data_IF_986236732425
#
_entry.id   IF_986236732425
#
_cell.length_a   1.000
_cell.length_b   1.000
_cell.length_c   1.000
_cell.angle_alpha   90.00
_cell.angle_beta   90.00
_cell.angle_gamma   90.00
#
_symmetry.space_group_name_H-M   'P 1'
#
loop_
_entity.id
_entity.type
_entity.pdbx_description
1 polymer ?
#
# COMPACT_ATOMS: atom_id res chain seq x y z
N UNK A 1 -6.53 14.95 9.71
CA UNK A 1 -5.13 14.04 9.45
C UNK A 1 -4.93 12.69 10.64
N UNK A 2 -5.56 12.66 11.86
CA UNK A 2 -5.89 11.10 12.09
C UNK A 2 -6.23 9.89 11.62
N UNK A 3 -7.45 10.52 10.87
CA UNK A 3 -8.46 9.76 9.72
C UNK A 3 -7.35 9.48 8.52
N UNK A 4 -7.00 10.10 8.09
CA UNK A 4 -5.69 10.00 7.20
C UNK A 4 -4.58 8.89 7.30
N UNK A 5 -3.72 9.02 8.72
CA UNK A 5 -3.15 8.13 8.99
C UNK A 5 -4.08 6.72 9.29
N UNK A 6 -4.85 6.38 9.83
CA UNK A 6 -5.57 5.20 10.19
C UNK A 6 -6.06 4.92 8.35
N UNK A 7 -6.50 5.35 7.57
CA UNK A 7 -6.33 4.79 6.44
C UNK A 7 -5.05 4.46 5.86
N UNK A 8 -4.33 4.71 5.85
CA UNK A 8 -2.38 4.89 5.71
C UNK A 8 -2.20 3.50 6.46
N UNK A 9 -2.93 3.04 7.82
CA UNK A 9 -1.94 2.54 8.60
C UNK A 9 -3.06 0.77 8.30
N UNK A 10 -3.68 1.06 7.37
CA UNK A 10 -4.70 -0.40 7.04
C UNK A 10 -4.84 -0.69 5.76
N UNK A 11 -3.96 0.31 5.10
CA UNK A 11 -4.21 0.66 3.45
C UNK A 11 -2.98 -1.09 3.10
N UNK A 12 -2.48 -1.58 3.61
CA UNK A 12 -1.15 -2.79 3.59
C UNK A 12 -1.63 -3.76 3.74
N UNK A 13 -3.23 -4.35 3.84
CA UNK A 13 -3.77 -4.80 3.70
C UNK A 13 -4.03 -5.60 2.23
N UNK A 14 -4.29 -4.30 1.42
CA UNK A 14 -4.63 -4.91 -0.38
C UNK A 14 -2.96 -5.26 -0.85
N UNK A 15 -1.86 -4.78 0.19
CA UNK A 15 -0.41 -4.91 -0.33
C UNK A 15 -0.03 -6.76 -0.32
N UNK A 16 -0.69 -7.04 0.70
CA UNK A 16 -0.71 -8.47 1.08
C UNK A 16 -1.19 -9.90 0.04
N UNK A 17 -2.27 -9.80 -1.03
CA UNK A 17 -2.20 -9.87 -1.75
C UNK A 17 -1.61 -10.48 -2.91
N UNK A 18 -0.83 -9.31 -3.32
CA UNK A 18 0.25 -8.61 -3.99
C UNK A 18 1.40 -9.49 -3.80
N UNK A 19 2.23 -9.20 -2.51
CA UNK A 19 3.39 -9.63 -2.03
C UNK A 19 2.88 -11.55 -2.07
N UNK A 20 1.80 -12.15 -1.41
CA UNK A 20 1.49 -13.20 -1.94
C UNK A 20 1.59 -14.03 -3.24
N UNK A 21 1.06 -13.07 -3.85
CA UNK A 21 1.72 -13.49 -6.03
C UNK A 21 2.44 -13.46 -6.26
N UNK A 22 3.70 -12.48 -6.14
CA UNK A 22 4.97 -12.06 -6.33
C UNK A 22 5.68 -13.87 -5.47
N UNK A 23 5.68 -13.69 -3.90
CA UNK A 23 6.13 -15.06 -3.50
C UNK A 23 6.00 -16.62 -4.27
N UNK A 24 4.74 -16.41 -4.82
CA UNK A 24 3.98 -17.85 -5.42
C UNK A 24 4.95 -17.74 -7.01
N UNK A 25 5.20 -16.10 -7.69
CA UNK A 25 5.86 -16.40 -9.08
C UNK A 25 7.35 -16.69 -8.72
N UNK A 26 8.25 -15.73 -7.25
CA UNK A 26 9.30 -15.66 -7.42
C UNK A 26 9.89 -17.40 -6.83
N UNK A 27 8.99 -17.98 -6.05
CA UNK A 27 9.52 -19.43 -5.84
C UNK A 27 9.85 -20.53 -7.11
N UNK A 28 9.66 -19.87 -7.98
CA UNK A 28 9.48 -20.71 -9.26
C UNK A 28 10.73 -20.40 -10.31
N UNK A 29 11.57 -19.39 -9.79
CA UNK A 29 12.26 -18.62 -10.61
C UNK A 29 14.03 -19.69 -10.46
N UNK A 30 14.76 -19.45 -11.36
CA UNK A 30 15.47 -20.95 -11.35
C UNK A 30 16.48 -20.02 -10.20
N UNK A 31 16.93 -18.97 -10.38
CA UNK A 31 17.79 -19.20 -9.34
C UNK A 31 17.62 -19.40 -7.92
N UNK A 32 16.27 -19.32 -7.63
CA UNK A 32 15.56 -19.38 -6.29
C UNK A 32 15.44 -21.44 -6.20
N UNK A 33 15.77 -22.16 -7.48
CA UNK A 33 15.89 -22.96 -7.46
C UNK A 33 16.81 -23.56 -7.26
N UNK A 34 18.20 -23.54 -8.14
CA UNK A 34 19.34 -23.09 -8.23
C UNK A 34 20.33 -23.20 -6.86
N UNK A 35 19.68 -21.94 -6.15
CA UNK A 35 20.06 -21.82 -4.08
C UNK A 35 19.94 -22.55 -3.65
N UNK A 36 18.63 -23.21 -3.89
CA UNK A 36 17.90 -24.36 -2.68
C UNK A 36 18.78 -25.42 -2.69
N UNK A 37 19.20 -25.91 -4.56
CA UNK A 37 20.06 -27.27 -4.95
C UNK A 37 21.58 -26.74 -4.17
N UNK A 38 21.87 -26.35 -4.02
CA UNK A 38 22.88 -25.34 -3.14
C UNK A 38 22.90 -25.40 -1.68
N UNK A 39 22.04 -26.00 -1.41
CA UNK A 39 21.77 -26.32 0.14
C UNK A 39 21.55 -24.81 0.97
N UNK A 40 20.97 -23.57 0.60
CA UNK A 40 21.03 -22.56 1.04
C UNK A 40 19.86 -22.35 1.50
N UNK A 41 19.70 -21.92 3.12
CA UNK A 41 18.53 -22.03 4.33
C UNK A 41 17.62 -21.14 3.89
N UNK A 42 16.39 -21.43 3.58
CA UNK A 42 15.04 -20.81 3.53
C UNK A 42 14.77 -19.78 3.52
N UNK A 43 15.43 -19.11 5.00
CA UNK A 43 15.30 -17.75 5.62
C UNK A 43 16.20 -16.76 4.68
N UNK A 44 17.97 -17.40 4.46
CA UNK A 44 18.57 -16.51 3.27
C UNK A 44 17.59 -16.31 2.04
N UNK A 45 16.81 -17.41 1.57
CA UNK A 45 15.84 -16.91 0.62
C UNK A 45 15.41 -15.88 0.27
N UNK A 46 14.18 -16.39 1.63
CA UNK A 46 13.16 -15.25 1.68
C UNK A 46 13.63 -13.56 1.74
N UNK A 47 14.57 -13.62 2.72
CA UNK A 47 15.22 -12.39 3.30
C UNK A 47 16.18 -11.37 2.28
N UNK A 48 16.56 -12.49 1.37
CA UNK A 48 17.99 -11.83 0.74
C UNK A 48 17.32 -11.42 -0.63
N UNK A 49 16.27 -12.83 -1.34
CA UNK A 49 15.82 -12.57 -2.46
C UNK A 49 14.75 -12.29 -2.76
N UNK A 50 13.99 -13.23 -2.60
CA UNK A 50 12.27 -13.10 -2.46
C UNK A 50 11.24 -11.53 -1.78
N UNK A 51 11.92 -11.72 -0.83
CA UNK A 51 11.20 -10.24 0.11
C UNK A 51 11.95 -8.81 -0.88
N UNK A 52 12.89 -8.60 -1.09
CA UNK A 52 12.88 -7.50 -1.93
C UNK A 52 12.45 -7.42 -3.34
N UNK A 53 12.48 -8.46 -3.70
CA UNK A 53 11.46 -8.71 -5.82
C UNK A 53 10.23 -8.21 -5.20
N UNK A 54 9.54 -8.90 -4.27
CA UNK A 54 8.09 -8.63 -4.00
C UNK A 54 7.99 -7.75 -3.26
N UNK A 55 8.65 -6.52 -2.71
CA UNK A 55 9.02 -5.15 -2.41
C UNK A 55 8.90 -4.14 -3.66
N UNK A 56 9.46 -4.48 -4.75
CA UNK A 56 9.73 -3.81 -5.72
C UNK A 56 8.00 -3.61 -6.22
N UNK A 57 7.16 -4.68 -6.60
CA UNK A 57 5.41 -4.96 -7.18
C UNK A 57 4.90 -3.85 -6.18
N UNK A 58 5.29 -4.07 -4.73
CA UNK A 58 4.41 -3.34 -3.42
C UNK A 58 4.56 -1.69 -3.56
N UNK A 59 6.00 -1.58 -3.84
CA UNK A 59 6.41 0.57 -3.77
C UNK A 59 5.64 0.55 -5.17
N UNK A 60 5.68 -0.03 -6.55
CA UNK A 60 4.78 0.11 -7.25
C UNK A 60 3.56 0.87 -7.34
N UNK A 61 2.76 -0.11 -6.34
CA UNK A 61 1.01 0.76 -5.73
C UNK A 61 1.23 1.51 -4.14
N UNK A 62 2.20 2.09 -3.93
CA UNK A 62 2.42 2.87 -3.29
C UNK A 62 1.45 4.28 -3.88
N UNK A 63 2.07 4.63 -5.20
CA UNK A 63 1.15 6.09 -5.22
C UNK A 63 -0.62 6.02 -5.58
N UNK A 64 -0.77 4.86 -5.71
CA UNK A 64 -2.03 4.50 -6.07
C UNK A 64 -2.51 4.36 -4.79
N UNK A 65 -2.43 4.27 -3.47
CA UNK A 65 -2.83 3.37 -2.28
C UNK A 65 -2.93 5.29 -1.99
N UNK A 66 -2.33 6.15 -1.68
CA UNK A 66 -2.19 7.30 -1.46
C UNK A 66 -3.12 8.22 -2.33
N UNK A 67 -3.33 8.53 -3.36
CA UNK A 67 -4.46 8.64 -4.10
C UNK A 67 -5.58 8.27 -3.90
N UNK A 68 -5.85 7.21 -3.74
CA UNK A 68 -7.13 6.60 -3.44
C UNK A 68 -7.40 6.85 -1.67
N UNK A 69 -6.74 7.09 -0.86
CA UNK A 69 -6.87 7.69 0.36
C UNK A 69 -7.15 9.21 0.29
N UNK A 70 -6.53 10.12 -0.35
CA UNK A 70 -6.92 10.97 -0.43
C UNK A 70 -8.20 11.76 -0.94
N UNK A 71 -8.88 10.51 -2.56
CA UNK A 71 -9.79 10.74 -2.64
C UNK A 71 -11.25 10.50 -2.02
N UNK A 72 -10.85 9.35 -0.98
CA UNK A 72 -11.74 8.63 -0.15
C UNK A 72 -11.63 9.52 1.10
N UNK A 73 -10.88 10.38 1.73
CA UNK A 73 -11.11 11.26 2.63
C UNK A 73 -11.54 12.70 2.22
N UNK A 74 -11.52 13.30 1.01
CA UNK A 74 -12.07 14.33 0.48
C UNK A 74 -13.46 13.79 0.12
N UNK A 75 -13.96 13.01 -0.07
CA UNK A 75 -15.41 12.32 -0.30
C UNK A 75 -16.17 12.55 1.22
N UNK A 76 -15.72 12.17 2.51
CA UNK A 76 -15.74 11.54 3.54
C UNK A 76 -15.62 13.20 3.63
N UNK A 77 -15.04 13.85 3.89
CA UNK A 77 -15.11 15.62 3.82
C UNK A 77 -16.23 16.00 3.43
N UNK A 78 -16.50 16.16 2.12
CA UNK A 78 -17.63 16.18 1.09
C UNK A 78 -19.04 15.73 2.06
N UNK A 79 -18.93 14.71 2.45
CA UNK A 79 -20.10 13.42 3.31
C UNK A 79 -20.40 14.72 4.41
N UNK A 80 -18.92 15.36 5.09
CA UNK A 80 -19.74 15.82 6.61
C UNK A 80 -18.88 14.65 7.52
N UNK A 81 -18.35 13.59 7.34
CA UNK A 81 -17.97 12.54 7.83
C UNK A 81 -16.31 12.71 8.58
N UNK A 82 -15.80 13.41 7.98
CA UNK A 82 -14.58 13.21 8.06
C UNK A 82 -13.60 13.84 8.48
N UNK A 83 -13.73 15.64 9.08
CA UNK A 83 -13.18 16.71 9.84
C UNK A 83 -13.77 17.40 10.44
N UNK A 84 -13.37 17.45 11.74
CA UNK A 84 -14.28 18.39 13.18
C UNK A 84 -14.30 20.19 12.61
N UNK A 85 -15.33 20.26 12.42
CA UNK A 85 -15.80 21.84 11.66
C UNK A 85 -14.57 22.54 12.41
N UNK A 86 -13.51 23.66 11.21
CA UNK A 86 -12.75 24.63 11.37
C UNK A 86 -11.16 24.14 10.88
N UNK A 87 -11.32 22.61 10.70
CA UNK A 87 -9.60 22.69 9.89
C UNK A 87 -9.86 22.76 8.10
N UNK A 88 -8.88 23.83 7.66
CA UNK A 88 -9.27 23.53 6.02
C UNK A 88 -8.88 22.41 5.41
N UNK A 89 -9.85 21.85 4.88
CA UNK A 89 -9.85 20.79 3.73
C UNK A 89 -10.33 21.12 2.65
N UNK A 90 -9.66 20.62 1.76
CA UNK A 90 -10.06 20.84 0.46
C UNK A 90 -11.29 20.79 0.03
N UNK A 91 -12.13 19.82 0.77
CA UNK A 91 -13.54 19.40 0.41
C UNK A 91 -14.52 20.98 0.68
N UNK A 92 -13.99 21.54 2.32
CA UNK A 92 -14.81 22.56 2.84
C UNK A 92 -14.49 23.59 1.59
N UNK A 93 -13.55 24.17 1.45
CA UNK A 93 -13.03 25.16 0.25
C UNK A 93 -13.78 24.80 -1.06
N UNK A 94 -13.96 23.89 -1.50
CA UNK A 94 -14.88 23.56 -2.56
C UNK A 94 -16.52 23.70 -2.44
N UNK A 95 -16.74 23.56 -1.28
CA UNK A 95 -18.12 23.63 -0.90
C UNK A 95 -18.30 24.95 -0.47
N UNK A 96 -17.46 25.77 -0.12
CA UNK A 96 -17.34 27.60 0.34
C UNK A 96 -17.51 28.07 -1.20
N UNK A 97 -16.82 28.03 -2.32
CA UNK A 97 -16.90 28.14 -3.38
C UNK A 97 -18.06 28.17 -4.44
N UNK A 98 -18.97 27.01 -3.72
CA UNK A 98 -19.98 26.67 -4.80
C UNK A 98 -21.55 27.56 -4.17
N UNK A 99 -20.93 28.38 -3.23
CA UNK A 99 -22.05 29.40 -2.28
C UNK A 99 -22.30 30.89 -3.00
#
# INVERSE_FOLDING_TARGET
>A
FILLGLMLLFSWVALVGVVRAEFLRARNFEYVNAARALGVPNRTIMFRHLLPNAMVATLTFLPFLLSGSISTLTSLDYLGFGLPPGSASLGELLKQAQR
#
